data_IF_297467079255
#
_entry.id   IF_297467079255
#
_cell.length_a   1.000
_cell.length_b   1.000
_cell.length_c   1.000
_cell.angle_alpha   90.00
_cell.angle_beta   90.00
_cell.angle_gamma   90.00
#
_symmetry.space_group_name_H-M   'P 1'
#
loop_
_entity.id
_entity.type
_entity.pdbx_description
1 polymer ?
#
# COMPACT_ATOMS: atom_id res chain seq x y z
N UNK A 1 8.09 11.55 9.70
CA UNK A 1 7.85 9.92 9.84
C UNK A 1 8.13 9.26 8.91
N UNK A 2 9.83 8.62 9.20
CA UNK A 2 9.69 7.16 7.98
C UNK A 2 8.75 5.69 8.21
N UNK A 3 7.66 5.69 7.31
CA UNK A 3 6.63 4.63 7.37
C UNK A 3 7.46 3.77 7.01
N UNK A 4 7.45 2.57 7.49
CA UNK A 4 8.29 1.66 8.07
C UNK A 4 7.18 -0.19 7.86
N UNK A 5 7.64 -0.88 6.85
CA UNK A 5 6.52 -2.06 7.00
C UNK A 5 6.83 -2.83 8.85
N UNK A 6 6.06 -3.27 9.37
CA UNK A 6 6.14 -4.44 10.47
C UNK A 6 5.71 -5.78 9.94
N UNK A 7 6.48 -6.75 9.20
CA UNK A 7 6.21 -8.43 9.26
C UNK A 7 5.03 -8.57 10.35
N UNK A 8 4.07 -9.26 10.51
CA UNK A 8 3.46 -10.32 11.76
C UNK A 8 3.03 -11.54 11.01
N UNK A 9 3.23 -12.56 11.65
CA UNK A 9 2.76 -14.04 11.32
C UNK A 9 1.28 -13.72 11.50
N UNK A 10 0.50 -14.08 10.83
CA UNK A 10 -1.24 -14.29 10.93
C UNK A 10 -1.30 -15.92 10.59
N UNK A 11 -1.17 -16.40 10.28
CA UNK A 11 -1.31 -17.64 9.81
C UNK A 11 0.63 -18.56 9.39
N UNK A 12 0.09 -19.86 9.31
CA UNK A 12 1.45 -20.77 9.67
C UNK A 12 2.26 -20.74 7.96
N UNK A 13 1.19 -20.09 6.81
CA UNK A 13 1.87 -19.84 5.89
C UNK A 13 1.78 -18.26 5.24
N UNK A 14 1.63 -17.50 6.04
CA UNK A 14 1.17 -16.39 5.90
C UNK A 14 1.81 -15.09 6.63
N UNK A 15 2.60 -13.99 6.39
CA UNK A 15 3.09 -13.10 6.95
C UNK A 15 2.47 -11.56 6.46
N UNK A 16 1.62 -10.36 7.46
CA UNK A 16 1.34 -9.98 6.60
C UNK A 16 2.44 -8.38 7.12
N UNK A 17 2.25 -7.54 5.79
CA UNK A 17 2.88 -6.30 6.13
C UNK A 17 2.36 -5.32 6.67
N UNK A 18 2.42 -4.64 8.15
CA UNK A 18 1.69 -3.64 8.27
C UNK A 18 2.10 -2.87 8.44
N UNK A 19 1.76 -1.26 7.89
CA UNK A 19 2.28 0.18 7.51
C UNK A 19 1.17 1.06 8.80
N UNK A 20 1.65 1.49 10.25
CA UNK A 20 0.83 1.81 10.91
C UNK A 20 0.13 0.42 11.50
N UNK A 21 -1.56 1.02 11.57
CA UNK A 21 -2.21 -0.37 11.30
C UNK A 21 -2.83 -0.99 10.60
N UNK A 22 -3.31 -0.49 8.91
CA UNK A 22 -2.79 -0.80 8.09
C UNK A 22 -2.26 -1.82 7.22
N UNK A 23 -3.24 -2.92 7.02
CA UNK A 23 -2.57 -3.98 6.16
C UNK A 23 -2.58 -3.83 5.14
N UNK A 24 -1.05 -3.54 4.37
CA UNK A 24 -0.62 -3.16 3.15
C UNK A 24 -0.16 -3.93 2.41
N UNK A 25 0.64 -5.29 2.87
CA UNK A 25 0.96 -6.36 2.49
C UNK A 25 0.58 -7.49 2.45
N UNK A 26 0.64 -8.74 1.70
CA UNK A 26 1.06 -10.11 2.40
C UNK A 26 1.41 -10.64 1.59
N UNK A 27 2.95 -11.59 2.22
CA UNK A 27 3.44 -12.42 2.01
C UNK A 27 3.14 -14.11 2.08
N UNK A 28 2.92 -15.20 1.28
CA UNK A 28 2.23 -16.21 1.43
C UNK A 28 3.12 -17.35 0.73
N UNK A 29 3.50 -17.88 1.92
CA UNK A 29 4.74 -19.27 1.65
C UNK A 29 3.74 -20.10 0.63
N UNK A 30 4.21 -20.97 -0.41
CA UNK A 30 3.46 -21.82 -1.14
C UNK A 30 4.60 -23.33 -1.15
N UNK A 31 5.34 -23.42 -0.21
CA UNK A 31 6.66 -24.25 0.26
C UNK A 31 7.81 -23.82 -0.67
N UNK A 32 7.63 -23.94 -1.66
CA UNK A 32 9.30 -23.95 -2.72
C UNK A 32 8.70 -21.90 -3.12
N UNK A 33 7.41 -21.65 -2.86
CA UNK A 33 7.80 -20.04 -3.50
C UNK A 33 7.27 -18.98 -2.36
N UNK A 34 7.22 -17.84 -2.45
CA UNK A 34 6.68 -17.10 -1.90
C UNK A 34 5.61 -16.04 -2.65
N UNK A 35 4.61 -15.53 -2.32
CA UNK A 35 3.83 -14.87 -3.21
C UNK A 35 3.70 -13.07 -2.39
N UNK A 36 4.07 -12.27 -2.95
CA UNK A 36 3.51 -10.61 -2.59
C UNK A 36 2.74 -10.55 -2.88
N UNK A 37 1.42 -10.48 -2.14
CA UNK A 37 0.84 -9.48 -2.40
C UNK A 37 0.39 -7.88 -1.82
N UNK A 38 0.18 -7.27 -2.52
CA UNK A 38 -0.13 -5.83 -2.42
C UNK A 38 -1.81 -5.36 -1.83
N UNK A 39 -2.00 -5.17 -0.52
CA UNK A 39 -3.17 -5.90 0.11
C UNK A 39 -4.04 -4.40 0.70
N UNK A 40 -3.22 -3.39 0.19
CA UNK A 40 -3.95 -1.82 0.67
C UNK A 40 -5.10 -1.50 0.83
N UNK A 41 -6.54 -1.48 2.18
CA UNK A 41 -7.26 -1.50 1.89
C UNK A 41 -8.19 -0.29 1.38
N UNK A 42 -9.01 -0.03 0.48
CA UNK A 42 -9.87 1.01 -0.32
C UNK A 42 -9.16 1.67 -1.44
N UNK A 43 -7.84 1.50 -1.76
CA UNK A 43 -7.08 1.89 -2.81
C UNK A 43 -7.66 1.59 -4.38
N UNK A 44 -8.96 2.44 -4.71
CA UNK A 44 -10.23 1.45 -5.32
C UNK A 44 -9.25 2.70 -6.29
N UNK A 45 -8.17 1.76 -7.72
CA UNK A 45 -7.80 2.47 -8.62
C UNK A 45 -6.28 1.79 -8.69
N UNK A 46 -5.91 1.48 -7.68
CA UNK A 46 -4.30 1.10 -7.59
C UNK A 46 -4.07 -0.34 -7.51
N UNK A 47 -4.13 -1.39 -8.46
CA UNK A 47 -3.53 -2.75 -8.66
C UNK A 47 -2.62 -3.09 -8.98
N UNK A 48 -2.33 -3.14 -7.86
CA UNK A 48 -0.76 -3.71 -8.39
C UNK A 48 -0.84 -5.37 -8.35
N UNK A 49 0.10 -5.88 -9.29
CA UNK A 49 0.45 -7.40 -9.62
C UNK A 49 0.88 -8.08 -8.27
N UNK A 50 0.23 -9.40 -7.99
CA UNK A 50 1.30 -10.14 -7.41
C UNK A 50 2.70 -10.65 -7.63
N UNK A 51 3.33 -10.84 -6.49
CA UNK A 51 5.02 -11.18 -7.63
C UNK A 51 5.28 -12.43 -7.08
N UNK A 52 6.01 -13.04 -7.39
CA UNK A 52 6.35 -14.23 -6.83
C UNK A 52 8.05 -14.17 -6.37
N UNK A 53 8.62 -15.04 -5.49
CA UNK A 53 9.60 -15.12 -5.52
C UNK A 53 9.71 -16.70 -4.92
N UNK A 54 11.31 -17.36 -5.06
CA UNK A 54 11.92 -17.85 -4.30
C UNK A 54 12.10 -17.78 -2.52
N UNK A 55 12.37 -16.39 -2.33
CA UNK A 55 12.91 -16.42 -0.92
C UNK A 55 11.99 -15.26 -0.66
N UNK A 56 11.60 -15.50 0.64
CA UNK A 56 10.96 -14.29 1.41
C UNK A 56 11.74 -13.66 1.76
N UNK A 57 12.61 -13.11 1.69
CA UNK A 57 13.72 -11.63 2.10
C UNK A 57 13.54 -10.71 1.24
N UNK A 58 13.39 -11.44 -0.43
CA UNK A 58 13.24 -10.68 -1.61
C UNK A 58 11.81 -10.32 -1.95
N UNK A 59 10.75 -11.41 -1.41
CA UNK A 59 9.60 -10.40 -1.18
C UNK A 59 9.84 -9.29 -0.20
N UNK A 60 10.00 -9.41 0.78
CA UNK A 60 10.49 -8.23 1.89
C UNK A 60 10.86 -7.30 1.25
N UNK A 61 11.79 -6.52 0.86
CA UNK A 61 12.81 -5.87 0.30
C UNK A 61 11.75 -5.11 -0.99
N UNK A 62 11.00 -6.23 -2.04
CA UNK A 62 10.28 -5.63 -3.02
C UNK A 62 8.90 -4.86 -2.51
N UNK A 63 8.32 -5.45 -1.03
CA UNK A 63 7.18 -4.52 -0.26
C UNK A 63 8.06 -3.28 -0.24
N UNK A 64 9.48 -3.11 0.52
CA UNK A 64 9.93 -2.04 0.51
C UNK A 64 9.63 -0.76 -0.45
N UNK A 65 10.07 -1.46 -1.64
CA UNK A 65 10.31 -0.43 -2.60
C UNK A 65 9.14 -0.32 -3.28
N UNK A 66 7.97 -0.65 -3.21
CA UNK A 66 6.64 -0.58 -3.35
C UNK A 66 6.23 0.45 -2.36
N UNK A 67 6.33 0.26 -1.53
CA UNK A 67 5.94 1.43 -0.37
C UNK A 67 5.81 2.71 -0.30
N UNK A 68 7.78 3.03 -1.18
CA UNK A 68 8.02 4.11 -1.22
C UNK A 68 7.31 4.75 -2.65
N UNK A 69 7.06 3.82 -3.51
CA UNK A 69 6.36 4.19 -4.63
C UNK A 69 4.94 4.41 -4.97
N UNK A 70 4.12 4.09 -3.46
CA UNK A 70 3.06 4.31 -3.11
C UNK A 70 2.74 5.56 -2.14
N UNK A 71 3.80 5.66 -1.50
CA UNK A 71 3.58 7.12 -1.18
C UNK A 71 4.14 8.35 -2.27
N UNK A 72 4.69 8.07 -2.74
CA UNK A 72 4.84 9.24 -3.61
C UNK A 72 3.48 9.41 -4.45
N UNK A 73 3.28 8.09 -5.02
CA UNK A 73 1.33 8.40 -5.71
C UNK A 73 0.48 8.70 -4.87
N UNK A 74 0.38 8.50 -3.68
CA UNK A 74 -0.74 9.10 -2.65
C UNK A 74 -0.29 10.56 -2.52
N UNK A 75 1.03 10.82 -2.25
CA UNK A 75 1.13 12.11 -1.51
C UNK A 75 0.71 13.46 -3.13
N UNK A 76 0.81 12.85 -4.64
CA UNK A 76 0.59 13.24 -5.79
C UNK A 76 -0.55 13.21 -5.80
N UNK A 77 -1.40 12.11 -5.40
CA UNK A 77 -3.25 12.07 -5.76
C UNK A 77 -3.70 13.32 -4.42
N UNK A 78 -3.03 13.27 -3.51
CA UNK A 78 -3.69 14.28 -2.71
C UNK A 78 -3.27 16.01 -2.49
N UNK A 79 -2.50 16.21 -3.36
CA UNK A 79 -1.92 17.57 -3.87
C UNK A 79 -3.02 17.80 -5.07
N UNK A 80 -3.82 16.78 -5.82
CA UNK A 80 -4.85 17.50 -7.14
C UNK A 80 -5.81 17.64 -6.26
N UNK A 81 -6.44 16.66 -4.63
CA UNK A 81 -7.40 17.25 -3.94
C UNK A 81 -7.63 18.65 -3.00
N UNK A 82 -7.11 19.67 -3.67
CA UNK A 82 -7.45 20.90 -3.17
C UNK A 82 -9.24 20.84 -3.89
N UNK A 83 -9.44 21.13 -2.29
CA UNK A 83 -11.02 21.82 -2.08
C UNK A 83 -11.09 22.90 -3.24
N UNK A 84 -11.64 22.62 -3.99
CA UNK A 84 -12.45 23.72 -4.83
C UNK A 84 -13.60 24.47 -3.66
N UNK A 85 -13.52 25.38 -3.44
CA UNK A 85 -14.57 26.35 -2.73
C UNK A 85 -16.02 26.79 -3.27
N UNK A 86 -16.56 25.63 -3.03
CA UNK A 86 -18.05 26.15 -3.77
C UNK A 86 -18.24 28.00 -3.04
N UNK A 87 -17.83 28.24 -4.81
CA UNK A 87 -18.57 29.74 -4.16
C UNK A 87 -19.83 29.94 -3.51
N UNK A 88 -19.30 31.22 -2.71
CA UNK A 88 -20.35 32.08 -1.85
C UNK A 88 -20.81 33.01 -2.98
N UNK A 89 -22.07 32.41 -3.15
CA UNK A 89 -23.21 33.37 -3.60
C UNK A 89 -23.63 34.68 -3.24
N UNK A 90 -24.15 35.17 -3.81
CA UNK A 90 -24.63 36.43 -3.80
C UNK A 90 -24.20 37.86 -3.40
N UNK A 91 -24.01 38.81 -4.98
CA UNK A 91 -25.67 40.01 -4.60
C UNK A 91 -26.26 40.22 -5.77
N UNK A 92 -27.06 40.70 -5.60
CA UNK A 92 -27.79 41.65 -6.53
C UNK A 92 -28.09 43.20 -6.00
N UNK A 93 -27.66 43.39 -7.12
CA UNK A 93 -28.42 45.11 -7.28
C UNK A 93 -27.96 45.89 -8.50
#
# INVERSE_FOLDING_TARGET
MRLKIRWKPYFSDTEYGMVGEIKAFSVVCHGSSFTLDPRLPDAKGVTLPSEEFREVDAAKVRADVLLEGFLKAFLADTRQAEPTAVGAGKEAS
#
